data_IF_930485510914
#
_entry.id   IF_930485510914
#
_cell.length_a   1.000
_cell.length_b   1.000
_cell.length_c   1.000
_cell.angle_alpha   90.00
_cell.angle_beta   90.00
_cell.angle_gamma   90.00
#
_symmetry.space_group_name_H-M   'P 1'
#
loop_
_entity.id
_entity.type
_entity.pdbx_description
1 polymer ?
#
# COMPACT_ATOMS: atom_id res chain seq x y z
N UNK A 1 -24.23 -24.95 1.66
CA UNK A 1 -24.82 -24.84 2.95
C UNK A 1 -26.12 -24.61 3.06
N UNK A 2 -27.01 -25.05 3.62
CA UNK A 2 -28.85 -24.46 3.81
C UNK A 2 -29.28 -24.01 4.58
N UNK A 3 -29.99 -22.94 4.22
CA UNK A 3 -30.64 -21.60 4.77
C UNK A 3 -32.15 -21.96 5.58
N UNK A 4 -32.03 -21.75 6.74
CA UNK A 4 -33.68 -22.50 7.18
C UNK A 4 -34.23 -21.17 7.25
N UNK A 5 -35.24 -20.90 7.10
CA UNK A 5 -36.41 -19.74 7.76
C UNK A 5 -38.14 -20.01 7.14
N UNK A 6 -38.62 -19.34 8.11
CA UNK A 6 -39.68 -19.54 7.96
C UNK A 6 -40.64 -18.58 6.58
N UNK A 7 -41.65 -19.19 6.23
CA UNK A 7 -42.33 -18.77 5.04
C UNK A 7 -43.22 -17.99 6.29
N UNK A 8 -43.61 -16.36 5.43
CA UNK A 8 -44.37 -15.65 5.94
C UNK A 8 -45.26 -15.60 6.14
N UNK A 9 -45.94 -16.34 4.58
CA UNK A 9 -47.89 -16.55 4.46
C UNK A 9 -47.66 -18.00 4.91
N UNK A 10 -47.45 -19.19 5.52
CA UNK A 10 -47.93 -20.14 6.22
C UNK A 10 -47.16 -20.76 7.32
N UNK A 11 -46.06 -19.92 7.62
CA UNK A 11 -45.67 -20.44 8.56
C UNK A 11 -44.71 -21.56 9.18
N UNK A 12 -44.56 -22.49 7.79
CA UNK A 12 -44.18 -23.64 8.15
C UNK A 12 -42.40 -23.19 7.58
N UNK A 13 -41.59 -24.28 7.99
CA UNK A 13 -40.11 -24.13 7.59
C UNK A 13 -39.52 -24.32 6.33
N UNK A 14 -39.13 -23.49 5.70
CA UNK A 14 -38.51 -23.71 4.44
C UNK A 14 -36.87 -23.94 4.63
N UNK A 15 -36.71 -24.59 3.68
CA UNK A 15 -35.16 -25.13 3.97
C UNK A 15 -34.56 -24.82 1.89
N UNK A 16 -33.41 -24.10 2.00
CA UNK A 16 -33.19 -23.68 0.92
C UNK A 16 -31.50 -23.90 0.83
N UNK A 17 -30.97 -23.84 -0.98
CA UNK A 17 -29.92 -23.79 -0.75
C UNK A 17 -29.05 -22.51 -0.54
N UNK A 18 -27.76 -22.10 0.32
CA UNK A 18 -27.21 -20.69 0.28
C UNK A 18 -26.99 -20.18 -0.90
N UNK A 19 -26.65 -20.72 -2.44
CA UNK A 19 -26.93 -19.73 -3.28
C UNK A 19 -28.10 -19.22 -3.82
N UNK A 20 -29.28 -19.50 -3.03
CA UNK A 20 -30.44 -18.73 -3.56
C UNK A 20 -30.80 -17.55 -2.76
N UNK A 21 -29.74 -17.24 -1.90
CA UNK A 21 -29.70 -16.15 -1.39
C UNK A 21 -30.39 -14.85 -1.77
N UNK A 22 -31.28 -14.24 -1.52
CA UNK A 22 -31.59 -13.32 -2.33
C UNK A 22 -32.62 -13.05 -3.67
N UNK A 23 -32.94 -14.36 -3.63
CA UNK A 23 -33.95 -15.23 -4.95
C UNK A 23 -35.16 -15.03 -4.10
N UNK A 24 -36.13 -15.20 -5.26
CA UNK A 24 -37.42 -15.25 -5.55
C UNK A 24 -37.57 -17.11 -5.39
N UNK A 25 -38.15 -17.64 -4.45
CA UNK A 25 -38.56 -19.41 -4.26
C UNK A 25 -40.08 -19.31 -4.18
N UNK A 26 -40.68 -20.40 -4.70
CA UNK A 26 -41.54 -20.56 -4.56
C UNK A 26 -42.00 -21.57 -2.98
N UNK A 27 -42.45 -21.30 -2.12
CA UNK A 27 -43.00 -21.84 -0.48
C UNK A 27 -43.41 -24.11 -1.21
N UNK A 28 -42.80 -24.48 -0.82
CA UNK A 28 -42.81 -26.30 -1.11
C UNK A 28 -44.30 -26.24 -0.03
N UNK A 29 -45.07 -25.51 0.72
CA UNK A 29 -46.05 -25.60 1.80
C UNK A 29 -47.17 -25.09 1.28
N UNK A 30 -47.08 -23.84 0.30
CA UNK A 30 -48.46 -22.88 -0.02
C UNK A 30 -48.21 -22.55 -1.05
N UNK A 31 -47.04 -23.11 -2.25
CA UNK A 31 -46.87 -22.37 -3.41
C UNK A 31 -46.59 -20.67 -3.57
N UNK A 32 -46.85 -19.85 -2.27
CA UNK A 32 -46.74 -18.24 -2.55
C UNK A 32 -44.75 -18.10 -3.02
N UNK A 33 -45.09 -17.10 -3.21
CA UNK A 33 -43.46 -16.27 -3.82
C UNK A 33 -42.96 -16.24 -2.50
N UNK A 34 -41.89 -16.38 -2.19
CA UNK A 34 -40.77 -15.64 -1.08
C UNK A 34 -39.29 -15.48 -1.34
N UNK A 35 -38.98 -14.11 -1.04
CA UNK A 35 -37.54 -14.03 -0.71
C UNK A 35 -36.72 -14.46 0.31
N UNK A 36 -35.48 -15.28 -0.06
CA UNK A 36 -34.63 -16.48 0.70
C UNK A 36 -34.03 -15.25 1.34
N UNK A 37 -34.42 -14.90 3.00
CA UNK A 37 -33.34 -14.15 3.41
C UNK A 37 -32.26 -14.20 3.29
N UNK A 38 -31.65 -13.12 3.63
CA UNK A 38 -29.90 -12.98 4.12
C UNK A 38 -29.52 -13.35 4.74
N UNK A 39 -28.71 -14.33 5.82
CA UNK A 39 -28.86 -14.80 6.81
C UNK A 39 -28.33 -13.27 7.37
N UNK A 40 -28.89 -13.14 8.66
CA UNK A 40 -28.62 -12.19 9.64
C UNK A 40 -27.42 -11.99 10.22
N UNK A 41 -26.23 -11.54 9.04
CA UNK A 41 -24.73 -10.80 9.62
C UNK A 41 -25.43 -10.09 10.70
N UNK A 42 -24.69 -9.95 11.95
CA UNK A 42 -24.49 -8.84 12.86
C UNK A 42 -24.30 -7.90 12.64
N UNK A 43 -25.17 -6.60 12.76
CA UNK A 43 -24.91 -5.21 12.46
C UNK A 43 -23.64 -4.75 12.98
N UNK A 44 -22.52 -4.27 11.90
CA UNK A 44 -21.40 -3.91 12.85
C UNK A 44 -21.47 -2.52 13.99
N UNK A 45 -22.95 -2.20 14.29
CA UNK A 45 -22.89 -1.57 15.50
C UNK A 45 -23.24 -2.64 17.07
N UNK A 46 -23.01 -3.93 16.74
CA UNK A 46 -23.21 -4.45 17.99
C UNK A 46 -21.75 -5.60 18.45
N UNK A 47 -20.67 -5.32 16.82
CA UNK A 47 -19.58 -5.22 17.06
C UNK A 47 -19.04 -4.72 17.85
N UNK A 48 -19.17 -3.24 17.52
CA UNK A 48 -18.47 -2.25 18.10
C UNK A 48 -18.41 -2.00 19.76
N UNK A 49 -19.82 -2.92 20.54
CA UNK A 49 -20.24 -2.74 21.62
C UNK A 49 -19.31 -3.43 22.48
N UNK A 50 -18.80 -4.92 21.83
CA UNK A 50 -17.81 -5.50 22.64
C UNK A 50 -16.36 -5.21 22.49
N UNK A 51 -15.59 -4.43 21.70
CA UNK A 51 -14.85 -3.88 21.62
C UNK A 51 -13.90 -3.25 23.15
N UNK A 52 -15.51 -2.57 23.51
CA UNK A 52 -15.19 -1.23 24.67
C UNK A 52 -14.70 -2.07 25.50
N UNK A 53 -14.92 -3.86 26.29
CA UNK A 53 -14.71 -4.26 27.15
C UNK A 53 -13.00 -4.67 27.39
N UNK A 54 -12.69 -4.96 26.23
CA UNK A 54 -10.83 -4.89 26.20
C UNK A 54 -10.12 -3.84 26.33
N UNK A 55 -10.37 -2.81 26.17
CA UNK A 55 -9.78 -1.48 26.16
C UNK A 55 -9.47 -1.57 27.71
N UNK A 56 -9.76 -1.87 28.76
CA UNK A 56 -9.14 -1.79 29.76
C UNK A 56 -7.85 -3.01 29.87
N UNK A 57 -7.95 -3.92 29.33
CA UNK A 57 -6.83 -5.03 29.72
C UNK A 57 -5.51 -4.62 28.75
N UNK A 58 -5.38 -3.73 28.00
CA UNK A 58 -4.83 -2.81 27.10
C UNK A 58 -3.04 -2.37 28.18
N UNK A 59 -3.81 -2.16 29.03
CA UNK A 59 -1.95 -1.95 30.04
C UNK A 59 -1.16 -3.08 29.80
N UNK A 60 -1.84 -4.55 29.88
CA UNK A 60 -1.40 -5.91 30.47
C UNK A 60 -0.45 -6.52 29.18
N UNK A 61 -0.68 -6.16 27.71
CA UNK A 61 0.05 -6.97 26.68
C UNK A 61 1.28 -6.62 26.76
N UNK A 62 2.08 -7.73 26.94
CA UNK A 62 3.76 -7.64 27.03
C UNK A 62 4.17 -7.78 25.65
N UNK A 63 5.07 -6.74 24.96
CA UNK A 63 4.91 -6.62 23.96
C UNK A 63 5.49 -7.99 23.10
N UNK A 64 5.54 -8.68 21.79
CA UNK A 64 5.85 -9.64 21.08
C UNK A 64 7.51 -9.82 21.24
N UNK A 65 7.33 -8.83 20.65
CA UNK A 65 8.95 -8.43 20.84
C UNK A 65 9.82 -7.16 21.76
N UNK A 66 10.60 -8.22 22.66
CA UNK A 66 11.20 -6.97 23.49
C UNK A 66 11.64 -5.82 22.51
N UNK A 67 11.69 -5.06 23.20
CA UNK A 67 12.62 -3.23 22.35
C UNK A 67 14.04 -3.49 22.46
N UNK A 68 14.92 -4.58 23.21
CA UNK A 68 16.01 -4.66 23.12
C UNK A 68 16.52 -5.44 22.02
N UNK A 69 15.43 -6.06 21.24
CA UNK A 69 15.87 -6.95 19.77
C UNK A 69 15.76 -6.11 19.25
N UNK A 70 14.77 -4.75 18.90
CA UNK A 70 14.93 -4.32 17.85
C UNK A 70 15.30 -2.94 17.86
N UNK A 71 15.98 -2.13 17.09
CA UNK A 71 15.70 -0.59 16.94
C UNK A 71 15.08 0.19 16.56
N UNK A 72 14.25 1.31 16.94
CA UNK A 72 13.14 2.29 16.35
C UNK A 72 14.00 3.47 15.50
N UNK A 73 14.09 3.14 14.21
CA UNK A 73 14.58 4.13 13.71
C UNK A 73 13.82 4.89 13.04
N UNK A 74 12.12 5.17 13.01
CA UNK A 74 11.24 6.15 13.01
C UNK A 74 10.27 5.59 13.60
N UNK A 75 9.19 6.58 14.48
CA UNK A 75 8.20 6.57 14.71
C UNK A 75 7.73 7.65 15.03
N UNK A 76 5.63 7.55 14.30
CA UNK A 76 5.14 8.57 14.82
C UNK A 76 3.47 7.93 15.29
N UNK A 77 2.94 9.05 15.72
CA UNK A 77 1.43 8.71 16.45
C UNK A 77 0.54 9.41 15.89
N UNK A 78 -0.74 8.62 15.57
CA UNK A 78 -1.49 9.28 14.75
C UNK A 78 -2.63 10.12 15.85
N UNK A 79 -3.23 10.99 15.41
CA UNK A 79 -4.25 11.55 16.07
C UNK A 79 -5.22 10.62 17.10
N UNK A 80 -5.63 9.59 16.48
CA UNK A 80 -6.07 9.01 17.11
C UNK A 80 -5.59 7.77 18.35
N UNK A 81 -4.67 8.14 18.43
CA UNK A 81 -3.42 7.66 19.42
C UNK A 81 -2.65 6.30 18.84
N UNK A 82 -3.02 5.50 17.52
CA UNK A 82 -2.09 4.78 17.00
C UNK A 82 -1.11 5.00 16.89
N UNK A 83 0.64 4.26 17.03
CA UNK A 83 1.64 4.49 16.80
C UNK A 83 2.04 3.31 15.75
N UNK A 84 2.91 3.94 15.08
CA UNK A 84 3.49 3.57 13.78
C UNK A 84 5.21 3.65 13.92
N UNK A 85 5.67 2.58 13.72
CA UNK A 85 6.98 2.78 14.12
C UNK A 85 7.96 1.69 13.10
N UNK A 86 8.92 2.16 12.01
CA UNK A 86 10.17 1.40 11.73
C UNK A 86 11.23 1.11 12.45
N UNK A 87 10.85 -0.40 12.71
CA UNK A 87 12.08 -1.05 13.59
C UNK A 87 12.67 -1.68 12.78
N UNK A 88 13.97 -2.21 13.00
CA UNK A 88 15.15 -2.69 12.31
C UNK A 88 15.80 -3.86 13.31
N UNK A 89 15.82 -4.74 12.70
CA UNK A 89 17.69 -5.62 13.82
C UNK A 89 18.90 -5.45 13.43
N UNK A 90 19.70 -4.92 14.57
CA UNK A 90 20.73 -4.67 14.15
C UNK A 90 21.71 -5.51 13.77
N UNK A 91 21.36 -6.32 13.95
CA UNK A 91 22.63 -7.74 12.90
C UNK A 91 21.87 -9.14 12.70
N UNK A 92 21.58 -9.47 11.95
CA UNK A 92 21.14 -10.97 11.36
C UNK A 92 22.05 -12.27 11.81
N UNK A 93 22.35 -13.04 12.65
CA UNK A 93 23.16 -14.11 12.70
C UNK A 93 23.01 -15.61 12.77
N UNK A 94 21.69 -15.52 12.07
CA UNK A 94 20.75 -17.25 11.54
C UNK A 94 21.24 -17.75 10.61
N UNK A 95 22.74 -17.68 9.81
CA UNK A 95 23.21 -18.17 8.76
C UNK A 95 22.89 -19.29 9.06
N UNK A 96 22.68 -20.30 8.29
CA UNK A 96 22.31 -22.02 8.50
C UNK A 96 23.58 -22.73 7.77
N UNK A 97 23.80 -22.18 6.53
CA UNK A 97 24.83 -22.41 5.45
C UNK A 97 26.09 -21.21 5.10
N UNK A 98 27.12 -21.77 4.32
CA UNK A 98 28.09 -20.55 3.57
C UNK A 98 27.58 -19.60 2.73
N UNK A 99 26.69 -19.94 1.97
CA UNK A 99 26.10 -19.13 0.87
C UNK A 99 25.53 -17.90 1.97
N UNK A 100 23.93 -17.97 2.77
CA UNK A 100 23.43 -17.63 3.53
C UNK A 100 24.32 -16.41 3.85
N UNK A 101 25.08 -17.02 5.18
CA UNK A 101 26.38 -16.39 5.69
C UNK A 101 27.46 -15.15 4.63
N UNK A 102 27.72 -15.47 4.17
CA UNK A 102 28.32 -14.48 2.85
C UNK A 102 27.54 -13.72 2.20
N UNK A 103 26.23 -13.79 1.93
CA UNK A 103 25.32 -12.52 1.58
C UNK A 103 24.91 -11.85 2.79
N UNK A 104 24.63 -11.98 3.99
CA UNK A 104 24.49 -11.16 5.37
C UNK A 104 25.68 -10.91 5.93
N UNK A 105 26.99 -11.07 5.34
CA UNK A 105 28.17 -10.58 5.57
C UNK A 105 28.28 -9.54 4.46
N UNK A 106 27.95 -9.13 3.10
CA UNK A 106 27.69 -8.53 2.49
C UNK A 106 26.97 -7.70 2.72
N UNK A 107 25.63 -7.27 2.89
CA UNK A 107 24.74 -6.76 3.24
C UNK A 107 24.77 -6.02 4.61
N UNK A 108 25.50 -6.55 5.87
CA UNK A 108 26.11 -6.10 7.00
C UNK A 108 27.20 -4.69 6.61
N UNK A 109 28.21 -5.12 5.71
CA UNK A 109 29.04 -4.08 5.29
C UNK A 109 28.62 -3.39 4.21
N UNK A 110 27.83 -3.32 3.78
CA UNK A 110 26.83 -2.31 3.08
C UNK A 110 26.00 -1.28 3.31
N UNK A 111 25.86 -1.72 4.91
CA UNK A 111 24.75 -0.75 5.38
C UNK A 111 23.27 -1.73 5.65
N UNK A 112 23.10 -2.42 4.85
CA UNK A 112 21.76 -2.76 4.57
C UNK A 112 21.13 -3.57 6.23
N UNK A 113 20.22 -3.47 6.66
CA UNK A 113 19.57 -3.95 7.72
C UNK A 113 17.89 -4.20 7.14
N UNK A 114 17.69 -5.18 7.71
CA UNK A 114 16.40 -6.09 7.93
C UNK A 114 15.45 -5.15 8.64
N UNK A 115 14.66 -4.25 7.78
CA UNK A 115 13.58 -3.65 9.24
C UNK A 115 11.95 -3.96 8.82
N UNK A 116 11.09 -3.13 9.34
CA UNK A 116 9.79 -4.04 9.89
C UNK A 116 8.88 -2.88 9.63
N UNK A 117 8.02 -2.92 9.79
CA UNK A 117 6.85 -2.06 10.22
C UNK A 117 6.26 -2.19 11.54
N UNK A 118 6.05 -1.93 12.65
CA UNK A 118 5.39 -2.14 14.14
C UNK A 118 4.61 -1.20 14.51
N UNK A 119 2.92 -1.58 13.67
CA UNK A 119 1.99 -0.96 14.58
C UNK A 119 1.17 -1.06 15.89
N UNK A 120 1.34 -0.24 16.75
CA UNK A 120 0.69 -0.31 18.05
C UNK A 120 -0.77 0.24 18.08
N UNK A 121 -2.02 -0.31 17.87
CA UNK A 121 -3.35 0.06 18.23
C UNK A 121 -3.73 0.01 20.07
N UNK A 122 -4.36 0.47 20.22
CA UNK A 122 -5.45 0.42 21.45
C UNK A 122 -6.83 1.28 21.24
N UNK A 123 -7.31 0.14 20.79
CA UNK A 123 -8.65 0.41 20.09
C UNK A 123 -8.76 1.17 19.03
N UNK A 124 -7.73 1.08 18.07
CA UNK A 124 -7.75 2.28 16.83
C UNK A 124 -8.27 1.00 15.80
N UNK A 125 -7.67 1.27 14.45
CA UNK A 125 -7.55 0.68 13.24
C UNK A 125 -6.98 0.98 12.42
N UNK A 126 -6.21 -0.12 11.93
CA UNK A 126 -5.05 0.20 10.62
C UNK A 126 -5.75 -0.66 9.48
N UNK A 127 -5.57 0.47 7.64
CA UNK A 127 -5.28 -0.45 6.99
C UNK A 127 -4.49 -0.83 6.62
N UNK A 128 -4.02 -2.27 6.04
CA UNK A 128 -2.95 -2.89 5.52
C UNK A 128 -2.80 -3.28 3.86
N UNK A 129 -1.78 -3.23 3.36
CA UNK A 129 -1.62 -3.67 1.62
C UNK A 129 -2.07 -5.07 1.88
N UNK A 130 -2.79 -6.07 1.29
CA UNK A 130 -3.13 -7.29 1.26
C UNK A 130 -1.66 -8.10 1.03
N UNK A 131 -1.27 -9.19 1.96
CA UNK A 131 0.14 -9.63 2.38
C UNK A 131 0.77 -8.87 2.76
N UNK A 132 0.97 -8.05 3.37
CA UNK A 132 1.49 -7.16 4.03
C UNK A 132 1.83 -7.17 5.75
N UNK A 133 0.91 -8.37 6.44
CA UNK A 133 0.96 -8.70 7.47
C UNK A 133 1.83 -10.09 7.53
N UNK A 134 2.66 -9.70 8.57
CA UNK A 134 3.59 -10.88 8.71
C UNK A 134 3.22 -11.10 10.29
N UNK A 135 2.90 -10.89 11.27
CA UNK A 135 2.16 -11.58 12.48
C UNK A 135 1.30 -10.21 13.60
N UNK A 136 0.48 -10.76 14.09
CA UNK A 136 -0.29 -9.70 15.06
C UNK A 136 -0.39 -10.69 16.87
N UNK A 137 -0.38 -9.81 17.47
CA UNK A 137 -0.79 -9.78 18.57
C UNK A 137 -1.54 -9.15 19.59
N UNK A 138 -2.35 -9.72 20.40
CA UNK A 138 -3.57 -9.22 21.39
C UNK A 138 -5.10 -9.15 21.00
N UNK A 139 -6.14 -8.68 21.56
CA UNK A 139 -6.82 -8.77 21.02
C UNK A 139 -7.51 -7.78 19.78
N UNK A 140 -6.88 -8.17 18.38
CA UNK A 140 -7.03 -7.80 17.34
C UNK A 140 -7.64 -8.87 15.88
N UNK A 141 -8.80 -8.00 15.41
CA UNK A 141 -9.33 -8.68 14.48
C UNK A 141 -9.43 -8.38 13.21
N UNK A 142 -8.98 -8.82 12.77
CA UNK A 142 -8.97 -8.47 11.02
C UNK A 142 -10.16 -8.75 9.68
N UNK A 143 -10.09 -7.59 9.13
CA UNK A 143 -11.55 -7.72 8.02
C UNK A 143 -10.88 -7.28 6.82
N UNK A 144 -11.13 -7.89 5.71
CA UNK A 144 -10.89 -7.53 4.40
C UNK A 144 -11.70 -6.53 3.89
N UNK A 145 -11.46 -5.45 3.44
CA UNK A 145 -11.98 -4.53 2.87
C UNK A 145 -12.20 -3.65 1.52
N UNK A 146 -13.05 -3.71 0.82
CA UNK A 146 -13.02 -3.03 -0.46
C UNK A 146 -12.86 -1.79 -0.13
N UNK A 147 -12.00 -0.85 -0.26
CA UNK A 147 -11.64 0.43 0.67
C UNK A 147 -12.63 1.54 -0.25
N UNK A 148 -13.24 2.38 1.07
CA UNK A 148 -14.28 3.26 0.73
C UNK A 148 -15.35 3.25 1.33
N UNK A 149 -16.33 3.39 1.98
CA UNK A 149 -18.13 3.62 2.43
C UNK A 149 -18.27 3.81 0.95
N UNK A 150 -20.07 4.15 0.82
CA UNK A 150 -20.80 4.91 -0.55
C UNK A 150 -20.58 4.82 -1.63
N UNK A 151 -19.13 4.48 -2.17
CA UNK A 151 -18.41 4.26 -3.55
C UNK A 151 -18.86 2.92 -4.12
N UNK A 152 -19.31 2.15 -3.33
CA UNK A 152 -19.87 0.90 -3.82
C UNK A 152 -20.31 0.27 -4.98
N UNK A 153 -21.34 1.50 -6.00
CA UNK A 153 -21.96 1.36 -7.01
C UNK A 153 -21.42 1.64 -8.22
N UNK A 154 -20.10 2.74 -8.30
CA UNK A 154 -19.91 3.59 -9.70
C UNK A 154 -18.31 2.49 -9.81
N UNK A 155 -17.56 2.32 -8.95
CA UNK A 155 -16.33 1.86 -9.22
C UNK A 155 -16.19 0.75 -9.50
N UNK A 156 -17.58 -0.32 -9.47
CA UNK A 156 -17.50 -1.74 -10.18
C UNK A 156 -17.66 -1.19 -11.13
N UNK A 157 -18.30 -0.61 -12.23
CA UNK A 157 -18.56 -0.33 -13.92
C UNK A 157 -17.30 0.19 -14.53
N UNK A 158 -15.92 0.43 -13.55
CA UNK A 158 -15.24 1.56 -14.50
C UNK A 158 -13.48 0.65 -13.77
N UNK A 159 -13.51 0.38 -12.92
CA UNK A 159 -12.29 -0.68 -12.90
C UNK A 159 -12.41 -2.29 -12.96
N UNK A 160 -11.27 -2.87 -13.44
CA UNK A 160 -11.68 -4.64 -13.68
C UNK A 160 -10.74 -4.71 -12.09
N UNK A 161 -9.91 -4.04 -11.63
CA UNK A 161 -9.32 -3.94 -10.51
C UNK A 161 -10.14 -3.60 -9.10
N UNK A 162 -10.19 -4.49 -7.99
CA UNK A 162 -10.94 -3.91 -6.70
C UNK A 162 -9.33 -3.56 -6.26
N UNK A 163 -9.11 -2.05 -5.76
CA UNK A 163 -8.49 -1.91 -4.48
C UNK A 163 -8.72 -2.70 -3.19
N UNK A 164 -8.12 -3.56 -2.71
CA UNK A 164 -8.82 -3.93 -1.49
C UNK A 164 -7.31 -3.97 -0.21
N UNK A 165 -7.99 -3.48 0.65
CA UNK A 165 -7.24 -3.53 1.85
C UNK A 165 -7.63 -4.46 2.87
N UNK A 166 -7.17 -4.98 3.68
CA UNK A 166 -6.99 -5.59 5.01
C UNK A 166 -7.22 -4.66 6.24
N UNK A 167 -8.53 -3.87 6.35
CA UNK A 167 -8.89 -3.56 7.97
C UNK A 167 -8.44 -4.41 9.14
N UNK A 168 -7.60 -3.94 10.33
CA UNK A 168 -7.20 -4.45 11.79
C UNK A 168 -7.64 -3.44 12.70
N UNK A 169 -8.26 -4.19 13.78
CA UNK A 169 -8.81 -3.25 14.38
C UNK A 169 -8.65 -3.98 16.25
N UNK A 170 -8.40 -3.17 16.82
CA UNK A 170 -8.77 -3.40 18.30
C UNK A 170 -7.20 -3.02 19.30
N UNK A 171 -6.91 -3.86 19.98
CA UNK A 171 -5.61 -3.68 21.36
C UNK A 171 -4.88 -4.47 21.08
N UNK A 172 -3.25 -4.11 20.60
CA UNK A 172 -2.10 -5.04 20.16
C UNK A 172 -1.12 -4.84 19.56
N UNK A 173 -0.55 -4.98 19.08
CA UNK A 173 0.68 -5.19 18.42
C UNK A 173 0.48 -5.79 16.89
N UNK A 174 0.97 -4.96 15.54
CA UNK A 174 0.97 -5.65 14.49
C UNK A 174 2.09 -5.20 13.92
N UNK A 175 2.75 -6.62 13.19
CA UNK A 175 3.96 -6.15 12.55
C UNK A 175 4.07 -7.00 11.13
N UNK A 176 4.66 -5.94 10.30
CA UNK A 176 4.06 -6.18 8.28
C UNK A 176 5.82 -7.03 7.89
N UNK A 177 5.43 -7.75 7.12
CA UNK A 177 6.58 -8.27 6.17
C UNK A 177 7.97 -7.68 6.58
N UNK A 178 9.10 -7.90 6.81
CA UNK A 178 10.33 -7.52 7.22
C UNK A 178 11.19 -7.51 5.69
N UNK A 179 12.11 -6.68 5.40
CA UNK A 179 12.29 -6.36 4.02
C UNK A 179 13.64 -5.65 4.18
N UNK A 180 14.96 -5.91 3.35
CA UNK A 180 15.87 -5.09 2.90
C UNK A 180 15.51 -4.08 2.88
N UNK A 181 14.76 -3.32 1.94
CA UNK A 181 14.13 -2.08 1.51
C UNK A 181 14.18 -1.32 2.50
N UNK A 182 13.61 -0.19 2.22
CA UNK A 182 13.30 1.21 2.82
C UNK A 182 11.61 1.40 2.71
N UNK A 183 11.00 2.32 4.21
CA UNK A 183 9.94 2.53 4.31
C UNK A 183 9.71 3.96 4.86
N UNK A 184 8.85 4.44 4.68
CA UNK A 184 8.68 5.97 4.99
C UNK A 184 7.77 6.03 6.10
N UNK A 185 7.51 6.64 7.03
CA UNK A 185 6.70 7.10 7.38
C UNK A 185 5.93 8.82 7.03
N UNK A 186 4.46 8.68 7.01
CA UNK A 186 4.01 9.95 6.28
C UNK A 186 3.04 10.71 7.14
N UNK A 187 3.16 11.65 8.04
CA UNK A 187 1.97 12.62 8.38
C UNK A 187 1.23 13.18 7.41
N UNK A 188 0.11 12.50 7.28
CA UNK A 188 -1.23 13.53 6.69
C UNK A 188 -1.92 14.20 7.71
N UNK A 189 -2.42 15.30 6.99
CA UNK A 189 -3.69 16.25 8.01
C UNK A 189 -4.43 16.61 6.78
N UNK A 190 -5.67 16.77 8.03
CA UNK A 190 -7.29 17.41 6.71
C UNK A 190 -6.67 18.29 5.90
N UNK A 191 -5.87 19.41 6.38
CA UNK A 191 -5.13 20.67 6.13
C UNK A 191 -4.19 20.07 4.58
N UNK A 192 -4.11 19.02 4.24
CA UNK A 192 -3.02 18.73 3.50
C UNK A 192 -4.00 18.62 2.26
N UNK A 193 -3.46 18.72 1.24
CA UNK A 193 -3.86 18.06 -0.19
C UNK A 193 -3.71 16.69 -0.25
N UNK A 194 -4.25 16.28 -0.81
CA UNK A 194 -4.46 14.37 -0.85
C UNK A 194 -3.04 14.12 -1.78
N UNK A 195 -2.43 13.18 -1.14
CA UNK A 195 -1.31 12.12 -1.89
C UNK A 195 -1.59 11.50 -2.53
N UNK A 196 -0.88 11.66 -4.18
CA UNK A 196 -1.03 10.18 -4.36
C UNK A 196 0.30 9.49 -5.18
N UNK A 197 0.02 8.63 -4.02
CA UNK A 197 1.56 7.56 -4.68
C UNK A 197 1.26 6.47 -5.60
N UNK A 198 2.32 6.03 -5.80
CA UNK A 198 2.38 5.21 -7.44
C UNK A 198 2.14 3.48 -6.98
N UNK A 199 1.61 3.02 -7.97
CA UNK A 199 1.08 1.36 -7.69
C UNK A 199 2.35 0.95 -6.94
N UNK A 200 2.09 0.10 -5.86
CA UNK A 200 3.06 -0.78 -4.84
C UNK A 200 3.56 0.08 -3.68
N UNK A 201 3.21 1.47 -3.41
CA UNK A 201 4.35 2.38 -2.80
C UNK A 201 3.36 2.47 -1.06
N UNK A 202 2.13 2.42 -1.80
CA UNK A 202 1.36 2.19 -0.02
C UNK A 202 1.38 0.55 0.56
N UNK A 203 1.52 1.21 1.81
CA UNK A 203 1.86 -0.32 2.69
C UNK A 203 0.79 -0.60 3.95
N UNK A 204 1.07 0.90 4.60
CA UNK A 204 -0.47 0.86 5.03
C UNK A 204 -0.65 2.61 5.69
N UNK A 205 -1.70 2.20 6.70
CA UNK A 205 -2.70 3.64 7.33
C UNK A 205 -3.26 3.76 8.19
N UNK A 206 -3.20 4.33 9.36
CA UNK A 206 -4.10 4.61 10.48
C UNK A 206 -5.45 4.97 10.11
N UNK A 207 -6.21 4.73 11.51
CA UNK A 207 -7.71 5.10 10.78
C UNK A 207 -8.54 6.08 10.32
N UNK A 208 -7.75 7.28 10.60
CA UNK A 208 -8.25 8.02 10.36
C UNK A 208 -8.08 8.52 8.51
N UNK A 209 -6.77 8.00 8.08
CA UNK A 209 -7.02 7.56 6.37
C UNK A 209 -8.36 7.20 5.69
N UNK A 210 -8.43 8.36 5.00
CA UNK A 210 -9.15 7.48 3.02
C UNK A 210 -8.23 6.73 2.03
N UNK A 211 -8.34 5.95 1.60
CA UNK A 211 -7.09 5.37 1.07
C UNK A 211 -8.30 4.66 -0.14
N UNK A 212 -8.10 5.24 -1.41
CA UNK A 212 -8.98 4.89 -2.59
C UNK A 212 -7.68 4.73 -3.80
N UNK A 213 -8.39 3.89 -4.62
CA UNK A 213 -7.85 3.38 -6.30
C UNK A 213 -8.04 4.97 -7.09
N UNK A 214 -6.96 5.89 -7.39
CA UNK A 214 -7.24 6.79 -8.13
C UNK A 214 -7.05 6.50 -10.11
N UNK A 215 -7.44 5.75 -10.62
CA UNK A 215 -7.73 5.52 -12.35
C UNK A 215 -6.69 6.58 -12.78
N UNK A 216 -6.27 6.70 -13.70
CA UNK A 216 -5.30 7.86 -14.71
C UNK A 216 -6.28 8.07 -15.80
N UNK A 217 -7.38 8.30 -16.11
CA UNK A 217 -8.03 8.86 -17.41
C UNK A 217 -6.98 8.95 -18.56
N UNK A 218 -5.84 9.62 -18.61
CA UNK A 218 -5.03 10.10 -19.30
C UNK A 218 -3.85 9.33 -20.11
N UNK A 219 -3.66 7.78 -19.66
CA UNK A 219 -2.90 7.20 -20.13
C UNK A 219 -3.26 6.01 -20.57
N UNK A 220 -3.09 5.58 -21.94
CA UNK A 220 -3.59 4.77 -22.59
C UNK A 220 -3.31 3.22 -22.01
N UNK A 221 -4.18 2.83 -22.10
CA UNK A 221 -4.26 1.20 -21.65
C UNK A 221 -3.18 0.20 -21.69
N UNK A 222 -3.04 0.51 -23.44
CA UNK A 222 -2.37 -0.15 -24.56
C UNK A 222 -0.50 0.32 -23.80
N UNK A 223 -0.28 1.14 -23.21
CA UNK A 223 0.95 1.14 -22.72
C UNK A 223 1.75 0.66 -21.77
N UNK A 224 0.34 -0.44 -20.65
CA UNK A 224 0.68 -0.67 -19.76
C UNK A 224 0.20 -2.09 -20.00
N UNK A 225 -0.02 -2.48 -20.81
CA UNK A 225 -0.36 -4.45 -20.64
C UNK A 225 -1.70 -4.42 -20.82
N UNK A 226 -2.56 -3.66 -20.82
CA UNK A 226 -4.39 -3.20 -21.23
C UNK A 226 -5.15 -3.54 -19.71
N UNK A 227 -4.38 -3.08 -18.38
CA UNK A 227 -4.64 -3.16 -17.13
C UNK A 227 -4.48 -1.79 -16.74
N UNK A 228 -5.04 -0.68 -17.23
CA UNK A 228 -4.89 0.73 -16.61
C UNK A 228 -4.15 1.04 -15.33
N UNK A 229 -3.69 2.28 -15.49
CA UNK A 229 -2.45 2.95 -14.35
C UNK A 229 -3.57 3.49 -13.22
N UNK A 230 -3.06 2.57 -12.47
CA UNK A 230 -3.89 3.21 -11.17
C UNK A 230 -2.76 3.29 -9.87
N UNK A 231 -3.27 4.52 -9.34
CA UNK A 231 -2.88 4.91 -7.98
C UNK A 231 -3.35 5.17 -6.58
N UNK A 232 -2.77 4.91 -5.69
CA UNK A 232 -3.11 5.05 -4.52
C UNK A 232 -3.47 6.31 -4.20
N UNK A 233 -4.65 6.76 -3.80
CA UNK A 233 -4.80 8.07 -2.79
C UNK A 233 -4.75 8.07 -1.63
N UNK A 234 -4.56 9.12 -0.70
CA UNK A 234 -4.61 8.84 0.88
C UNK A 234 -4.38 10.57 0.86
N UNK A 235 -5.59 10.69 1.71
CA UNK A 235 -6.36 11.86 2.44
C UNK A 235 -6.86 12.12 4.20
N UNK A 236 -6.93 12.72 4.55
CA UNK A 236 -7.39 12.78 5.81
C UNK A 236 -6.59 13.27 7.02
N UNK A 237 -6.68 12.38 7.76
CA UNK A 237 -5.71 13.05 9.02
C UNK A 237 -5.11 11.55 9.93
N UNK A 238 -3.54 11.32 9.65
CA UNK A 238 -3.18 9.95 10.44
C UNK A 238 -2.05 9.94 9.76
N UNK A 239 -1.26 8.78 9.67
CA UNK A 239 0.00 8.49 9.36
C UNK A 239 -0.05 7.43 8.62
N UNK A 240 -0.13 7.69 7.45
CA UNK A 240 0.48 6.48 6.16
C UNK A 240 2.47 6.04 6.46
N UNK A 241 2.14 4.63 5.95
CA UNK A 241 3.62 4.03 5.51
C UNK A 241 3.64 3.53 4.18
N UNK A 242 4.50 4.04 3.73
CA UNK A 242 4.83 4.38 1.99
C UNK A 242 6.29 2.87 2.05
N UNK A 243 5.95 1.82 1.18
CA UNK A 243 7.49 1.38 1.09
C UNK A 243 8.11 2.38 0.15
N UNK A 244 9.78 2.60 -0.17
CA UNK A 244 10.11 3.09 -0.49
C UNK A 244 11.95 2.40 -1.06
N UNK A 245 11.95 2.09 -2.70
CA UNK A 245 13.24 1.98 -3.38
C UNK A 245 14.37 2.64 -2.59
N UNK A 246 14.30 3.26 -2.26
CA UNK A 246 15.30 4.14 -1.76
C UNK A 246 15.30 4.54 -0.43
N UNK A 247 16.62 5.04 0.54
CA UNK A 247 16.11 5.48 2.00
C UNK A 247 15.66 6.94 1.84
N UNK A 248 15.22 7.44 2.85
CA UNK A 248 14.41 8.39 2.93
C UNK A 248 15.10 9.78 2.84
N UNK A 249 16.50 9.61 2.58
CA UNK A 249 17.64 10.74 2.66
C UNK A 249 17.96 10.87 0.90
N UNK A 250 17.58 10.03 0.43
CA UNK A 250 17.73 10.10 -0.62
C UNK A 250 16.67 10.49 -2.06
N UNK A 251 15.46 10.62 -1.16
CA UNK A 251 14.11 10.92 -1.54
C UNK A 251 14.37 12.74 -1.40
N UNK A 252 13.73 12.75 -2.59
CA UNK A 252 13.74 14.67 -3.20
C UNK A 252 12.25 14.82 -2.90
N UNK A 253 11.87 16.02 -2.23
CA UNK A 253 10.60 16.83 -2.32
C UNK A 253 11.08 17.74 -3.33
N UNK A 254 10.42 17.94 -4.75
CA UNK A 254 10.13 19.18 -5.24
C UNK A 254 8.59 19.84 -5.60
N UNK A 255 9.29 20.79 -5.18
CA UNK A 255 7.90 22.05 -5.07
C UNK A 255 7.62 22.69 -6.57
N UNK A 256 6.31 22.72 -7.08
CA UNK A 256 6.01 23.19 -8.31
C UNK A 256 4.95 24.47 -8.33
N UNK A 257 5.63 25.45 -8.82
CA UNK A 257 4.96 26.94 -8.53
C UNK A 257 4.33 27.36 -10.18
N UNK A 258 3.59 26.18 -10.09
CA UNK A 258 3.06 26.73 -12.23
C UNK A 258 4.17 26.10 -13.38
N UNK A 259 4.91 25.36 -12.59
CA UNK A 259 6.33 24.64 -13.68
C UNK A 259 5.74 23.67 -13.71
N UNK A 260 6.84 22.87 -14.92
CA UNK A 260 6.78 21.54 -15.13
C UNK A 260 7.76 21.01 -15.25
N UNK A 261 7.60 19.62 -14.10
CA UNK A 261 8.93 18.49 -13.79
C UNK A 261 8.67 17.42 -14.73
N UNK A 262 9.63 17.12 -15.49
CA UNK A 262 9.73 15.74 -16.28
C UNK A 262 10.83 14.69 -15.66
N UNK A 263 10.22 13.30 -15.53
CA UNK A 263 10.86 12.00 -14.94
C UNK A 263 11.44 11.03 -15.39
N UNK A 264 12.05 10.61 -16.13
CA UNK A 264 12.53 9.90 -16.63
C UNK A 264 12.31 8.34 -15.94
N UNK A 265 11.35 7.00 -16.65
CA UNK A 265 11.19 5.99 -15.55
C UNK A 265 10.72 6.05 -14.72
N UNK A 266 10.19 5.62 -13.32
CA UNK A 266 9.41 5.10 -12.18
C UNK A 266 10.41 5.64 -11.47
N UNK A 267 10.68 7.52 -11.27
CA UNK A 267 11.28 7.53 -10.13
C UNK A 267 10.70 8.64 -9.28
N UNK A 268 9.28 8.70 -9.97
CA UNK A 268 8.85 9.62 -9.05
C UNK A 268 7.60 8.55 -8.32
N UNK A 269 7.47 9.09 -6.55
CA UNK A 269 6.88 8.38 -6.14
C UNK A 269 5.76 8.53 -5.78
N UNK A 270 5.49 9.55 -5.58
CA UNK A 270 4.07 10.16 -5.18
C UNK A 270 4.05 11.53 -5.32
N UNK A 271 3.06 12.37 -5.44
CA UNK A 271 2.72 13.88 -5.86
C UNK A 271 1.28 14.15 -5.36
N UNK A 272 1.20 15.48 -4.83
CA UNK A 272 0.30 16.00 -4.23
C UNK A 272 -1.23 15.96 -5.53
N UNK A 273 -2.35 16.17 -5.29
CA UNK A 273 -3.63 15.68 -5.69
C UNK A 273 -3.53 16.61 -6.91
N UNK A 274 -3.30 17.94 -6.99
CA UNK A 274 -3.10 19.24 -7.42
C UNK A 274 -2.47 19.24 -8.88
N UNK A 275 -1.61 18.20 -8.83
CA UNK A 275 -0.68 17.97 -9.60
C UNK A 275 -1.33 17.22 -11.00
N UNK A 276 -1.30 17.82 -12.38
CA UNK A 276 -1.22 16.54 -13.53
C UNK A 276 -0.12 16.13 -13.39
N UNK A 277 -0.29 14.65 -13.53
CA UNK A 277 0.21 13.79 -14.13
C UNK A 277 -0.20 13.51 -16.08
N UNK A 278 0.58 13.30 -16.24
CA UNK A 278 1.00 12.88 -18.06
C UNK A 278 1.62 11.72 -18.45
N UNK A 279 2.27 10.63 -19.21
CA UNK A 279 3.08 10.38 -19.86
C UNK A 279 3.28 10.53 -21.34
N UNK A 280 4.43 11.18 -21.45
CA UNK A 280 4.52 11.72 -22.91
C UNK A 280 6.08 10.80 -23.15
N UNK A 281 6.09 11.16 -25.11
CA UNK A 281 7.21 10.63 -25.05
C UNK A 281 8.46 11.70 -25.15
N UNK A 282 9.65 11.43 -25.17
CA UNK A 282 10.65 12.12 -24.72
C UNK A 282 11.03 12.77 -26.45
N UNK A 283 10.42 12.69 -27.71
CA UNK A 283 10.27 13.24 -28.77
C UNK A 283 8.79 12.96 -29.37
N UNK A 284 8.45 13.97 -30.47
CA UNK A 284 7.15 14.02 -31.47
C UNK A 284 7.81 12.76 -32.58
N UNK A 285 8.67 12.54 -32.88
CA UNK A 285 8.80 11.39 -33.49
C UNK A 285 9.48 10.22 -32.89
N UNK A 286 8.92 8.85 -33.40
CA UNK A 286 8.91 7.48 -32.95
C UNK A 286 10.43 7.17 -33.03
N UNK A 287 11.27 7.78 -34.19
CA UNK A 287 12.61 7.15 -34.59
C UNK A 287 13.17 8.03 -33.55
N UNK A 288 13.53 9.77 -33.51
CA UNK A 288 14.28 9.81 -32.62
C UNK A 288 13.84 9.86 -31.23
N UNK A 289 13.10 9.29 -30.45
CA UNK A 289 12.57 8.58 -29.29
C UNK A 289 13.62 7.34 -29.47
N UNK A 290 13.52 6.65 -30.32
CA UNK A 290 14.41 5.65 -30.07
C UNK A 290 16.10 5.59 -29.76
N UNK A 291 16.19 7.10 -30.62
CA UNK A 291 17.89 7.38 -31.37
C UNK A 291 18.22 8.73 -29.84
N UNK A 292 17.43 9.18 -29.12
CA UNK A 292 17.66 9.88 -27.90
C UNK A 292 17.99 8.69 -26.57
N UNK A 293 17.90 7.62 -26.76
CA UNK A 293 18.10 6.57 -25.71
C UNK A 293 16.93 7.06 -24.37
N UNK A 294 15.86 8.20 -24.46
CA UNK A 294 14.80 7.89 -23.59
C UNK A 294 13.72 7.70 -24.26
N UNK A 295 12.52 6.74 -23.16
CA UNK A 295 11.88 6.05 -23.58
C UNK A 295 10.42 6.83 -23.26
N UNK A 296 9.67 6.33 -22.61
CA UNK A 296 8.73 7.48 -21.95
C UNK A 296 9.26 8.53 -20.62
N UNK A 297 8.84 9.61 -20.45
CA UNK A 297 8.68 10.23 -19.46
C UNK A 297 7.47 10.89 -18.80
N UNK A 298 7.57 10.87 -17.42
CA UNK A 298 6.66 10.99 -16.88
C UNK A 298 6.59 12.58 -16.33
N UNK A 299 5.77 13.22 -16.99
CA UNK A 299 5.36 14.61 -16.64
C UNK A 299 4.34 15.02 -15.64
N UNK A 300 4.87 16.18 -14.79
CA UNK A 300 4.14 16.40 -13.24
C UNK A 300 3.80 17.53 -13.89
N UNK A 301 2.75 18.84 -13.98
CA UNK A 301 2.57 19.89 -14.32
C UNK A 301 1.23 20.45 -12.86
N UNK A 302 1.83 21.92 -12.48
CA UNK A 302 0.78 22.58 -11.64
C UNK A 302 0.99 23.51 -10.60
N UNK A 303 0.26 23.34 -9.40
CA UNK A 303 1.31 23.61 -7.86
C UNK A 303 0.76 22.97 -6.91
N UNK A 304 1.81 22.48 -6.29
CA UNK A 304 2.04 21.42 -5.65
C UNK A 304 3.49 20.43 -5.61
N UNK A 305 3.37 19.56 -5.02
CA UNK A 305 5.04 18.69 -4.22
C UNK A 305 4.71 17.62 -5.19
N UNK A 306 6.08 17.10 -5.82
CA UNK A 306 6.43 15.66 -6.11
C UNK A 306 7.74 15.17 -5.39
N UNK A 307 7.05 13.81 -4.59
CA UNK A 307 8.58 12.96 -4.37
C UNK A 307 8.87 12.35 -5.23
N UNK A 308 10.80 12.43 -5.73
CA UNK A 308 11.38 11.27 -6.57
C UNK A 308 12.40 10.63 -5.61
N UNK A 309 12.83 9.52 -6.07
CA UNK A 309 13.84 8.94 -5.77
C UNK A 309 15.04 8.96 -6.85
N UNK A 310 15.72 9.90 -7.11
CA UNK A 310 16.76 9.72 -8.03
C UNK A 310 17.77 8.40 -8.09
N UNK A 311 18.24 8.10 -6.95
CA UNK A 311 19.29 7.37 -7.36
C UNK A 311 18.60 5.85 -7.85
N UNK A 312 16.96 5.42 -7.40
CA UNK A 312 16.10 4.33 -7.40
C UNK A 312 16.97 3.74 -8.88
N UNK A 313 17.04 4.23 -9.77
CA UNK A 313 17.80 3.18 -11.39
C UNK A 313 19.53 2.86 -11.07
N UNK A 314 20.16 3.49 -10.13
CA UNK A 314 21.53 3.23 -9.75
C UNK A 314 21.90 2.16 -8.73
N UNK A 315 20.79 1.80 -8.20
CA UNK A 315 20.26 0.28 -7.62
C UNK A 315 19.49 -0.49 -7.93
N UNK A 316 18.74 -0.71 -9.07
CA UNK A 316 18.24 -1.39 -10.09
C UNK A 316 19.33 -2.06 -11.25
N UNK A 317 19.83 -0.97 -11.24
CA UNK A 317 21.33 -1.32 -12.32
C UNK A 317 22.46 -2.47 -11.25
N UNK A 318 22.71 -1.63 -10.06
CA UNK A 318 23.66 -2.56 -9.25
C UNK A 318 23.11 -4.21 -9.23
N UNK A 319 21.70 -4.69 -9.02
CA UNK A 319 21.01 -5.35 -8.38
C UNK A 319 20.98 -6.54 -10.17
N UNK A 320 21.14 -6.04 -10.96
CA UNK A 320 21.54 -7.03 -12.04
C UNK A 320 22.79 -7.49 -12.57
N UNK A 321 22.56 -8.74 -12.74
CA UNK A 321 23.75 -9.61 -13.24
C UNK A 321 25.09 -8.76 -14.07
N UNK A 322 26.00 -8.20 -14.11
CA UNK A 322 26.77 -7.21 -14.72
C UNK A 322 26.35 -5.79 -14.04
N UNK A 323 25.91 -5.54 -13.55
CA UNK A 323 25.37 -3.87 -13.08
C UNK A 323 26.55 -3.28 -13.02
N UNK A 324 27.94 -4.00 -12.42
CA UNK A 324 28.88 -2.87 -12.20
C UNK A 324 29.61 -2.69 -13.27
N UNK A 325 29.95 -3.74 -14.38
CA UNK A 325 30.50 -3.60 -15.80
C UNK A 325 29.83 -2.69 -16.31
N UNK A 326 28.42 -2.32 -16.05
CA UNK A 326 27.48 -2.02 -16.99
C UNK A 326 27.65 -0.47 -16.51
N UNK A 327 27.89 0.29 -15.16
CA UNK A 327 28.55 1.06 -14.46
C UNK A 327 29.66 1.75 -14.87
N UNK A 328 30.67 1.01 -15.11
CA UNK A 328 31.90 1.63 -15.69
C UNK A 328 31.71 1.70 -16.88
N UNK A 329 31.31 1.21 -18.52
CA UNK A 329 31.19 1.57 -19.65
C UNK A 329 30.65 2.99 -19.74
N UNK A 330 29.71 3.22 -18.73
CA UNK A 330 29.31 4.64 -18.74
C UNK A 330 29.62 5.85 -18.39
N UNK A 331 30.63 5.44 -17.08
CA UNK A 331 31.90 6.44 -16.77
C UNK A 331 32.81 6.74 -17.71
N UNK A 332 33.26 5.21 -18.27
CA UNK A 332 34.56 5.18 -19.61
C UNK A 332 34.14 6.01 -20.45
N UNK A 333 32.24 6.11 -21.12
CA UNK A 333 31.93 6.95 -21.96
C UNK A 333 31.91 7.98 -22.09
N UNK A 334 31.89 8.98 -20.36
CA UNK A 334 31.55 10.43 -20.30
C UNK A 334 33.20 10.81 -19.95
N UNK A 335 34.16 10.14 -19.86
CA UNK A 335 35.85 10.68 -19.79
C UNK A 335 36.31 10.66 -21.36
N UNK A 336 35.52 9.86 -22.21
CA UNK A 336 36.36 10.09 -23.32
C UNK A 336 35.28 11.22 -24.04
N UNK A 337 34.61 11.61 -24.61
CA UNK A 337 34.21 12.95 -24.50
C UNK A 337 35.00 14.44 -24.05
N UNK A 338 35.52 14.04 -22.87
CA UNK A 338 36.20 15.36 -22.66
C UNK A 338 37.40 15.61 -23.09
N UNK A 339 38.07 14.54 -23.58
CA UNK A 339 39.32 14.35 -24.34
C UNK A 339 39.41 14.32 -25.68
N UNK A 340 38.65 15.24 -26.25
CA UNK A 340 38.33 15.79 -28.17
C UNK A 340 38.07 17.15 -28.05
N UNK A 341 38.21 18.25 -27.49
CA UNK A 341 38.23 19.36 -27.50
C UNK A 341 39.86 20.02 -27.50
#
# INVERSE_FOLDING_TARGET
MEINFTCLHCGNAVAVDESAVGMEVDCPHCAEPLVVPQPDVPSDDQEAADYGSYAADASNLAPLLEDEQLEVIDSRTSPDGATVEIVQYPQLSGASNVAAARNLYYAERSGMRLKMVRIRLKNQHVRVEPGALYFMKGHLQMKASTGGGVFKAVSRKLSNERFFVNEIHGVGEIYLEPTFGHFLLRDVTEQDEAIVVDKGLFYAGTGGLDISAQGQKNISSAMFGGEGYFQTRIHGQGVAVLYSPVPASEVKEVELRGDKLWVDGNFALARTEGIQFRVEKSSKNWIATSVSGEGLLQSFEGVGRVWIAPTQGIYQRLSTAGGLSALSRLLDASNTETDSE
#
